data_IF_910346538602
#
_entry.id   IF_910346538602
#
_cell.length_a   1.000
_cell.length_b   1.000
_cell.length_c   1.000
_cell.angle_alpha   90.00
_cell.angle_beta   90.00
_cell.angle_gamma   90.00
#
_symmetry.space_group_name_H-M   'P 1'
#
loop_
_entity.id
_entity.type
_entity.pdbx_description
1 polymer ?
#
# COMPACT_ATOMS: atom_id res chain seq x y z
N UNK A 1 31.67 13.41 7.71
CA UNK A 1 31.32 12.43 7.89
C UNK A 1 30.03 12.77 7.70
N UNK A 2 29.33 12.59 6.43
CA UNK A 2 27.78 12.69 6.14
C UNK A 2 27.09 11.88 7.17
N UNK A 3 26.01 12.81 7.82
CA UNK A 3 25.19 12.39 8.81
C UNK A 3 24.22 10.77 8.08
N UNK A 4 24.24 9.57 8.71
CA UNK A 4 22.97 8.50 8.49
C UNK A 4 22.13 9.29 8.68
N UNK A 5 21.12 9.06 7.69
CA UNK A 5 19.66 9.97 7.57
C UNK A 5 19.03 8.84 8.63
N UNK A 6 17.75 9.46 9.29
CA UNK A 6 17.45 8.36 10.12
C UNK A 6 16.26 7.39 9.76
N UNK A 7 15.93 7.79 8.18
CA UNK A 7 15.66 6.97 7.56
C UNK A 7 15.50 6.64 6.44
N UNK A 8 15.51 6.19 5.48
CA UNK A 8 16.13 5.84 3.78
C UNK A 8 15.42 6.94 2.77
N UNK A 9 14.18 7.33 2.95
CA UNK A 9 13.10 8.57 2.36
C UNK A 9 13.31 10.06 2.10
N UNK A 10 15.10 9.64 1.38
CA UNK A 10 15.35 11.05 1.26
C UNK A 10 16.02 10.76 -0.38
N UNK A 11 14.93 10.68 -1.14
CA UNK A 11 15.04 11.00 -2.66
C UNK A 11 15.32 12.43 -3.02
N UNK A 12 16.39 12.91 -4.08
CA UNK A 12 16.30 13.95 -4.80
C UNK A 12 15.11 13.84 -5.38
N UNK A 13 14.70 12.68 -6.61
CA UNK A 13 14.05 12.83 -7.21
C UNK A 13 12.21 12.58 -7.00
N UNK A 14 12.05 12.82 -5.59
CA UNK A 14 10.60 13.32 -4.30
C UNK A 14 10.29 14.26 -5.51
N UNK A 15 9.17 14.31 -5.58
CA UNK A 15 7.43 15.07 -6.04
C UNK A 15 6.84 15.38 -4.86
N UNK A 16 6.80 15.15 -3.94
CA UNK A 16 6.31 15.20 -2.85
C UNK A 16 6.57 15.15 -1.13
N UNK A 17 6.62 15.33 0.07
CA UNK A 17 6.96 15.52 1.06
C UNK A 17 5.96 15.45 2.33
N UNK A 18 5.99 14.10 2.67
CA UNK A 18 5.33 13.65 4.26
C UNK A 18 6.04 14.20 5.20
N UNK A 19 5.14 14.71 6.10
CA UNK A 19 5.43 15.19 7.37
C UNK A 19 4.83 15.03 8.79
N UNK A 20 5.65 14.14 9.10
CA UNK A 20 5.11 13.41 10.35
C UNK A 20 4.59 14.19 11.33
N UNK A 21 3.80 13.29 12.57
CA UNK A 21 3.19 14.46 13.81
C UNK A 21 4.10 14.67 14.52
N UNK A 22 5.45 13.95 14.75
CA UNK A 22 6.74 14.15 15.09
C UNK A 22 7.72 14.58 14.47
N UNK A 23 7.32 15.35 13.76
CA UNK A 23 8.35 16.20 12.65
C UNK A 23 9.21 15.82 12.12
N UNK A 24 9.41 14.52 11.52
CA UNK A 24 10.00 13.94 10.53
C UNK A 24 9.75 14.01 9.23
N UNK A 25 10.61 13.96 8.51
CA UNK A 25 10.11 14.59 6.99
C UNK A 25 10.50 13.53 6.10
N UNK A 26 9.61 12.99 4.91
CA UNK A 26 10.01 11.91 4.60
C UNK A 26 9.76 12.51 2.57
N UNK A 27 10.76 12.55 1.93
CA UNK A 27 10.86 12.62 0.31
C UNK A 27 10.47 11.45 -0.24
N UNK A 28 9.39 11.62 -1.03
CA UNK A 28 8.54 10.37 -1.32
C UNK A 28 8.29 10.44 -2.63
N UNK A 29 7.47 9.61 -3.88
CA UNK A 29 6.84 9.66 -4.67
C UNK A 29 5.61 9.32 -4.84
N UNK A 30 4.87 10.42 -5.63
CA UNK A 30 3.34 10.31 -5.30
C UNK A 30 2.84 8.88 -6.47
N UNK A 31 3.73 8.55 -7.38
CA UNK A 31 2.89 7.92 -8.24
C UNK A 31 3.10 5.93 -6.98
N UNK A 32 4.63 5.69 -6.40
CA UNK A 32 4.76 4.45 -5.44
C UNK A 32 3.50 4.63 -5.06
N UNK A 33 2.91 5.70 -4.02
CA UNK A 33 2.15 5.81 -2.67
C UNK A 33 0.42 5.31 -3.65
N UNK A 34 0.51 6.11 -5.10
CA UNK A 34 -0.89 6.05 -5.60
C UNK A 34 -0.57 4.14 -6.16
N UNK A 35 0.19 3.81 -6.82
CA UNK A 35 0.03 2.16 -7.12
C UNK A 35 -0.35 1.46 -5.74
N UNK A 36 0.16 2.09 -4.36
CA UNK A 36 0.56 0.66 -3.12
C UNK A 36 -1.27 1.03 -2.42
N UNK A 37 -1.67 2.57 -2.69
CA UNK A 37 -3.20 2.83 -2.28
C UNK A 37 -3.85 3.46 -2.85
N UNK A 38 -5.38 2.94 -3.26
CA UNK A 38 -6.34 3.74 -3.78
C UNK A 38 -7.04 5.37 -2.75
N UNK A 39 -6.43 5.09 -1.57
CA UNK A 39 -6.60 6.72 -0.90
C UNK A 39 -5.82 7.97 -1.20
N UNK A 40 -4.40 7.13 -1.45
CA UNK A 40 -3.22 8.46 -2.10
C UNK A 40 -3.52 8.67 -3.50
N UNK A 41 -3.80 7.72 -4.31
CA UNK A 41 -4.17 7.64 -5.80
C UNK A 41 -5.23 9.28 -5.56
N UNK A 42 -6.49 8.53 -5.60
CA UNK A 42 -7.57 9.36 -5.16
C UNK A 42 -7.12 11.07 -4.25
N UNK A 43 -6.10 10.78 -3.74
CA UNK A 43 -6.17 12.01 -2.62
C UNK A 43 -5.45 13.38 -3.50
N UNK A 44 -4.32 12.48 -4.25
CA UNK A 44 -3.29 13.36 -5.42
C UNK A 44 -4.15 13.41 -6.83
N UNK A 45 -5.03 13.04 -7.18
CA UNK A 45 -6.27 13.55 -8.10
C UNK A 45 -7.39 14.57 -7.64
N UNK A 46 -7.42 14.97 -6.25
CA UNK A 46 -7.94 15.81 -6.63
C UNK A 46 -7.43 17.57 -6.41
N UNK A 47 -8.02 18.44 -6.82
CA UNK A 47 -7.50 19.63 -7.59
C UNK A 47 -7.44 20.43 -6.27
N UNK A 48 -6.27 20.61 -7.00
CA UNK A 48 -5.28 21.70 -5.29
C UNK A 48 -5.85 22.55 -5.38
N UNK A 49 -6.61 23.82 -4.45
CA UNK A 49 -7.01 25.27 -4.77
C UNK A 49 -5.15 25.74 -5.27
N UNK A 50 -5.84 26.47 -6.68
CA UNK A 50 -4.73 27.24 -7.22
C UNK A 50 -4.14 28.30 -6.18
N UNK A 51 -3.09 28.34 -5.54
CA UNK A 51 -3.11 30.13 -5.26
C UNK A 51 -2.63 30.84 -6.60
N UNK A 52 -3.11 31.39 -7.53
CA UNK A 52 -3.22 32.20 -8.43
C UNK A 52 -2.35 33.87 -7.72
N UNK A 53 -1.29 33.36 -8.40
CA UNK A 53 0.25 34.02 -8.13
C UNK A 53 -0.46 35.38 -9.14
N UNK A 54 -0.79 36.09 -8.22
CA UNK A 54 -1.23 37.58 -9.42
C UNK A 54 -0.15 38.68 -7.62
N UNK A 55 1.21 38.65 -8.22
CA UNK A 55 1.82 39.81 -7.83
C UNK A 55 1.64 40.67 -7.08
N UNK A 56 2.09 40.21 -5.35
CA UNK A 56 2.65 41.25 -4.51
C UNK A 56 3.55 40.62 -3.85
N UNK A 57 4.68 40.99 -3.93
CA UNK A 57 6.58 40.33 -3.27
C UNK A 57 5.83 40.75 -2.03
N UNK A 58 5.21 40.33 -0.99
CA UNK A 58 5.27 40.72 0.28
C UNK A 58 4.02 39.16 1.48
N UNK A 59 4.01 37.80 0.66
CA UNK A 59 3.65 36.95 1.08
C UNK A 59 4.52 35.85 2.16
N UNK A 60 4.49 35.85 3.53
CA UNK A 60 5.17 35.60 4.27
C UNK A 60 5.44 33.82 3.89
N UNK A 61 6.75 33.25 3.36
CA UNK A 61 6.48 31.57 3.11
C UNK A 61 5.74 30.59 3.70
N UNK A 62 4.27 30.23 2.86
CA UNK A 62 3.07 29.73 3.92
C UNK A 62 4.33 28.10 3.67
N UNK A 63 3.90 27.46 4.81
CA UNK A 63 4.02 25.99 5.65
C UNK A 63 4.21 25.07 4.69
N UNK A 64 4.09 25.47 3.27
CA UNK A 64 2.93 24.19 2.32
C UNK A 64 4.19 24.12 1.48
N UNK A 65 5.33 24.20 1.34
CA UNK A 65 6.73 23.73 0.39
C UNK A 65 7.48 23.56 1.35
N UNK A 66 8.80 22.71 1.30
CA UNK A 66 9.73 21.97 1.48
C UNK A 66 10.22 21.42 -0.10
N UNK A 67 11.78 22.36 0.07
CA UNK A 67 12.80 22.25 -0.83
C UNK A 67 11.73 22.18 -2.30
N UNK A 68 10.71 23.03 -2.35
CA UNK A 68 10.01 23.46 -3.56
C UNK A 68 8.88 22.18 -3.46
N UNK A 69 8.64 21.07 -3.03
CA UNK A 69 7.68 19.92 -3.21
C UNK A 69 6.92 20.37 -2.26
N UNK A 70 5.18 19.95 -2.78
CA UNK A 70 4.10 20.35 -1.53
C UNK A 70 4.57 18.62 -0.33
N UNK A 71 4.14 19.93 0.82
CA UNK A 71 4.17 19.05 1.65
C UNK A 71 2.57 18.43 2.46
N UNK A 72 2.77 16.98 2.76
CA UNK A 72 1.23 16.87 3.07
C UNK A 72 1.58 16.45 5.19
N UNK A 73 1.01 17.09 5.31
CA UNK A 73 0.70 17.16 7.25
C UNK A 73 0.19 15.68 7.40
N UNK A 74 1.17 14.35 8.16
CA UNK A 74 0.29 13.29 8.65
C UNK A 74 0.08 13.24 9.93
N UNK A 75 -0.89 13.01 10.49
CA UNK A 75 -0.80 12.33 11.91
C UNK A 75 -0.04 11.35 12.66
N UNK A 76 0.01 10.49 12.01
CA UNK A 76 0.92 9.36 12.13
C UNK A 76 2.62 9.76 12.72
N UNK A 77 3.28 9.20 13.44
CA UNK A 77 4.40 9.63 13.81
C UNK A 77 5.53 8.66 12.67
N UNK A 78 6.42 8.80 12.97
CA UNK A 78 7.88 8.51 12.26
C UNK A 78 8.46 6.85 12.76
N UNK A 79 7.42 6.54 13.49
CA UNK A 79 7.54 5.11 13.77
C UNK A 79 6.36 4.00 13.23
N UNK A 80 5.09 5.11 12.85
CA UNK A 80 4.18 4.47 12.03
C UNK A 80 4.36 4.76 10.12
N UNK A 81 4.82 5.34 9.95
CA UNK A 81 4.99 6.15 8.71
C UNK A 81 6.61 5.40 8.09
N UNK A 82 7.27 5.19 8.80
CA UNK A 82 9.10 4.69 8.39
C UNK A 82 8.72 3.43 7.52
N UNK A 83 8.02 2.41 8.66
CA UNK A 83 7.98 0.81 8.20
C UNK A 83 6.48 0.85 6.86
N UNK A 84 5.44 1.45 7.23
CA UNK A 84 4.55 1.96 6.00
C UNK A 84 5.45 1.96 4.87
N UNK A 85 6.10 3.32 4.50
CA UNK A 85 6.63 3.56 3.74
C UNK A 85 7.90 2.88 3.42
N UNK A 86 8.41 1.76 4.10
CA UNK A 86 9.26 1.03 3.31
C UNK A 86 8.60 -0.68 2.94
N UNK A 87 6.93 -1.15 3.27
CA UNK A 87 5.97 -1.42 2.63
C UNK A 87 5.58 -1.32 1.22
N UNK A 88 5.37 -0.18 1.18
CA UNK A 88 4.81 0.67 -0.22
C UNK A 88 6.23 0.58 -1.15
N UNK A 89 7.56 0.57 -0.55
CA UNK A 89 8.44 0.58 -1.17
C UNK A 89 9.53 -0.71 -2.20
N UNK A 90 10.24 -0.86 -2.87
CA UNK A 90 11.20 -2.24 -3.26
C UNK A 90 11.96 -2.47 -2.11
N UNK A 91 11.53 -1.83 -0.86
CA UNK A 91 13.06 -2.22 0.15
C UNK A 91 12.06 -3.33 0.87
N UNK A 92 13.66 -3.60 1.88
CA UNK A 92 13.45 -4.67 3.04
C UNK A 92 12.70 -4.65 4.13
N UNK A 93 11.52 -5.71 4.05
CA UNK A 93 10.08 -5.86 5.17
C UNK A 93 10.41 -5.25 6.36
N UNK A 94 9.84 -4.29 7.23
CA UNK A 94 10.67 -3.74 8.57
C UNK A 94 10.54 -4.94 9.51
N UNK A 95 11.76 -5.04 10.20
CA UNK A 95 11.14 -5.49 11.12
C UNK A 95 10.25 -5.10 12.75
N UNK A 96 9.20 -5.20 12.77
CA UNK A 96 8.32 -5.06 13.86
C UNK A 96 8.26 -5.62 15.11
N UNK A 97 8.74 -5.80 15.72
CA UNK A 97 9.29 -7.02 17.00
C UNK A 97 8.15 -6.82 18.32
N UNK A 98 7.36 -5.59 18.25
CA UNK A 98 6.65 -5.13 19.53
C UNK A 98 5.17 -4.93 18.92
N UNK A 99 4.27 -5.25 19.89
CA UNK A 99 2.85 -5.66 19.50
C UNK A 99 2.18 -3.65 19.15
N UNK A 100 3.13 -2.73 20.06
CA UNK A 100 2.70 -1.60 19.89
C UNK A 100 2.99 -0.81 18.58
N UNK A 101 4.21 -1.52 18.04
CA UNK A 101 4.95 -0.94 16.50
C UNK A 101 3.76 -1.72 15.27
N UNK A 102 3.30 -2.94 15.48
CA UNK A 102 2.20 -3.74 15.03
C UNK A 102 0.95 -2.90 14.60
N UNK A 103 0.46 -2.30 15.86
CA UNK A 103 -0.90 -1.81 15.92
C UNK A 103 -0.48 -0.41 15.30
N UNK A 104 0.70 0.32 15.47
CA UNK A 104 0.79 1.63 14.82
C UNK A 104 0.78 1.75 13.35
N UNK A 105 1.49 0.31 12.61
CA UNK A 105 1.38 0.67 11.79
C UNK A 105 0.37 -0.50 10.86
N UNK A 106 -0.42 -1.20 11.16
CA UNK A 106 -1.12 -1.47 11.17
C UNK A 106 -2.83 -0.72 10.62
N UNK A 107 -2.75 0.23 11.80
CA UNK A 107 -3.71 1.32 11.91
C UNK A 107 -3.24 2.26 10.95
N UNK A 108 -2.62 2.41 10.80
CA UNK A 108 -1.85 3.59 9.68
C UNK A 108 -1.97 2.85 8.17
N UNK A 109 -2.11 1.65 8.13
CA UNK A 109 -2.30 0.96 6.64
C UNK A 109 -4.15 0.62 6.10
N UNK A 110 -4.61 0.84 7.17
CA UNK A 110 -5.93 0.42 7.30
C UNK A 110 -6.39 1.78 6.81
N UNK A 111 -5.98 3.06 7.56
CA UNK A 111 -6.38 4.44 7.37
C UNK A 111 -6.44 5.06 5.78
N UNK A 112 -4.90 4.52 5.44
CA UNK A 112 -4.56 4.84 4.28
C UNK A 112 -4.82 3.85 3.34
N UNK A 113 -5.68 2.94 3.48
CA UNK A 113 -6.09 1.56 2.96
C UNK A 113 -4.77 0.92 1.37
N UNK A 114 -3.78 0.38 2.44
CA UNK A 114 -3.01 0.01 2.09
C UNK A 114 -2.61 -1.46 2.33
N UNK A 115 -3.32 -2.25 0.94
CA UNK A 115 -4.12 -3.43 1.54
C UNK A 115 -2.54 -4.30 1.84
N UNK A 116 -1.19 -4.03 1.12
CA UNK A 116 -0.36 -5.45 1.28
C UNK A 116 0.18 -4.76 2.52
N UNK A 117 0.10 -4.03 3.08
CA UNK A 117 0.96 -3.34 4.41
C UNK A 117 0.08 -3.60 5.63
N UNK A 118 -1.36 -3.68 5.52
CA UNK A 118 -2.53 -4.23 6.50
C UNK A 118 -2.26 -5.79 6.04
N UNK A 119 -1.94 -6.43 5.52
CA UNK A 119 -2.01 -7.94 5.22
C UNK A 119 -0.63 -8.44 5.71
N UNK A 120 0.53 -8.06 5.72
CA UNK A 120 1.61 -8.05 6.84
C UNK A 120 1.66 -7.69 7.69
N UNK A 121 1.42 -6.14 8.41
CA UNK A 121 0.98 -6.24 9.95
C UNK A 121 -0.04 -6.95 10.50
N UNK A 122 -1.44 -7.76 10.10
CA UNK A 122 -1.77 -8.93 10.14
C UNK A 122 -0.99 -9.97 10.60
N UNK A 123 -0.55 -9.96 9.82
CA UNK A 123 0.44 -11.63 9.84
C UNK A 123 1.68 -11.06 11.18
N UNK A 124 2.14 -10.49 11.26
CA UNK A 124 3.39 -10.08 12.33
C UNK A 124 1.93 -9.64 13.69
N UNK A 125 0.79 -9.35 13.51
CA UNK A 125 -0.17 -9.41 14.91
C UNK A 125 -0.45 -10.78 15.34
N UNK A 126 -0.38 -11.45 14.53
CA UNK A 126 -1.20 -13.11 14.47
C UNK A 126 0.29 -13.60 15.15
N UNK A 127 1.55 -13.85 14.92
CA UNK A 127 3.01 -14.06 15.29
C UNK A 127 3.11 -13.94 16.51
N UNK A 128 2.31 -12.55 16.96
CA UNK A 128 2.53 -12.32 18.72
C UNK A 128 1.03 -12.88 19.39
N UNK A 129 0.13 -13.23 19.51
CA UNK A 129 -0.86 -13.53 20.03
C UNK A 129 -0.52 -14.48 21.00
N UNK A 130 0.79 -15.57 21.16
CA UNK A 130 0.91 -16.07 21.64
C UNK A 130 1.43 -15.04 23.22
N UNK A 131 2.16 -14.69 22.75
CA UNK A 131 2.98 -13.60 23.87
C UNK A 131 2.01 -12.40 24.32
N UNK A 132 1.22 -12.10 23.71
CA UNK A 132 0.23 -11.21 24.04
C UNK A 132 -1.21 -11.33 23.60
N UNK A 133 -1.89 -12.64 23.94
CA UNK A 133 -3.52 -12.69 23.29
C UNK A 133 -4.71 -11.50 23.99
N UNK A 134 -4.75 -10.88 24.91
CA UNK A 134 -5.51 -9.90 25.46
C UNK A 134 -5.19 -8.64 24.44
N UNK A 135 -4.11 -8.60 24.62
CA UNK A 135 -3.28 -7.25 24.10
C UNK A 135 -4.05 -7.42 22.03
N UNK A 136 -3.91 -8.26 21.77
CA UNK A 136 -4.21 -8.76 20.34
C UNK A 136 -5.60 -8.45 20.14
N UNK A 137 -6.46 -9.17 21.00
CA UNK A 137 -7.91 -9.38 21.07
C UNK A 137 -8.39 -7.92 20.90
N UNK A 138 -7.84 -7.12 22.17
CA UNK A 138 -8.89 -5.34 22.40
C UNK A 138 -8.14 -4.69 21.21
N UNK A 139 -6.97 -4.98 20.31
CA UNK A 139 -6.78 -4.29 19.25
C UNK A 139 -7.36 -4.59 17.62
N UNK A 140 -7.59 -6.13 17.63
CA UNK A 140 -8.29 -6.84 16.81
C UNK A 140 -9.82 -6.36 17.12
N UNK A 141 -10.06 -6.19 18.08
CA UNK A 141 -11.55 -5.59 18.58
C UNK A 141 -12.13 -3.97 17.78
N UNK A 142 -11.04 -3.10 18.45
CA UNK A 142 -11.16 -1.72 17.86
C UNK A 142 -10.99 -2.03 16.84
N UNK A 143 -10.19 -2.49 15.88
CA UNK A 143 -10.13 -2.14 14.45
C UNK A 143 -10.68 -3.10 13.48
N UNK A 144 -11.85 -3.66 14.39
CA UNK A 144 -13.25 -4.49 13.41
C UNK A 144 -12.62 -5.89 12.96
N UNK A 145 -11.14 -6.38 13.20
CA UNK A 145 -10.23 -7.53 12.88
C UNK A 145 -10.80 -8.87 13.54
N UNK A 146 -12.09 -9.30 12.69
CA UNK A 146 -12.94 -10.60 13.30
C UNK A 146 -12.29 -12.00 13.59
N UNK A 147 -11.22 -11.81 12.57
CA UNK A 147 -10.48 -13.66 12.73
C UNK A 147 -9.31 -13.47 13.69
N UNK A 148 -8.92 -12.22 13.41
CA UNK A 148 -7.86 -11.86 14.45
C UNK A 148 -8.09 -12.13 16.12
N UNK A 149 -9.41 -11.11 16.14
CA UNK A 149 -10.09 -11.03 17.48
C UNK A 149 -10.27 -12.41 18.22
N UNK A 150 -10.86 -13.56 16.74
CA UNK A 150 -11.10 -15.16 17.29
C UNK A 150 -9.85 -15.36 17.82
N UNK A 151 -8.60 -15.54 16.61
CA UNK A 151 -7.44 -16.49 17.39
C UNK A 151 -7.13 -15.83 18.30
N UNK A 152 -7.18 -15.07 18.56
CA UNK A 152 -6.92 -14.34 20.28
C UNK A 152 -7.67 -14.55 21.19
N UNK A 153 -8.56 -14.57 20.66
CA UNK A 153 -9.85 -15.24 21.77
C UNK A 153 -9.84 -16.87 22.44
N UNK A 154 -9.48 -17.58 21.15
CA UNK A 154 -9.04 -18.98 21.48
C UNK A 154 -7.73 -18.76 21.96
N UNK A 155 -6.54 -17.84 22.03
CA UNK A 155 -5.35 -18.48 22.73
C UNK A 155 -5.91 -17.62 24.41
N UNK A 156 -6.39 -17.22 24.22
CA UNK A 156 -6.87 -16.79 25.65
C UNK A 156 -7.16 -17.46 26.18
N UNK A 157 -7.99 -18.56 25.64
CA UNK A 157 -8.94 -19.54 26.40
C UNK A 157 -8.21 -20.61 26.91
N UNK A 158 -6.70 -20.99 25.52
CA UNK A 158 -6.22 -22.06 26.05
C UNK A 158 -5.07 -21.93 27.25
N UNK A 159 -4.86 -20.29 27.25
CA UNK A 159 -3.50 -19.87 28.41
C UNK A 159 -4.28 -19.63 29.62
N UNK A 160 -5.49 -19.14 29.92
CA UNK A 160 -6.28 -18.86 30.73
C UNK A 160 -6.05 -17.48 31.59
N UNK A 161 -5.58 -16.96 30.30
CA UNK A 161 -5.28 -15.31 30.83
C UNK A 161 -6.49 -14.47 30.73
N UNK A 162 -7.09 -14.59 30.90
CA UNK A 162 -8.63 -13.77 30.66
C UNK A 162 -9.20 -12.85 32.04
N UNK A 163 -8.24 -13.13 33.08
CA UNK A 163 -8.62 -12.33 34.12
C UNK A 163 -7.11 -11.34 34.54
N UNK A 164 -6.50 -11.36 33.53
CA UNK A 164 -5.35 -10.64 33.37
C UNK A 164 -5.60 -9.25 33.44
N UNK A 165 -5.02 -8.01 34.15
CA UNK A 165 -5.14 -6.95 33.79
C UNK A 165 -3.94 -6.47 32.78
N UNK A 166 -4.27 -5.63 31.62
CA UNK A 166 -3.42 -4.88 30.19
C UNK A 166 -4.02 -3.57 30.86
N UNK A 167 -2.90 -2.64 30.60
CA UNK A 167 -2.65 -1.25 30.55
C UNK A 167 -4.09 -0.52 29.33
N UNK A 168 -4.19 -1.58 28.49
CA UNK A 168 -4.79 -1.04 27.15
C UNK A 168 -6.24 -2.05 27.46
N UNK A 169 -6.76 -2.21 28.21
CA UNK A 169 -8.39 -2.69 29.22
C UNK A 169 -8.86 -1.75 28.77
N UNK A 170 -8.74 -0.48 28.93
CA UNK A 170 -9.83 0.84 29.23
C UNK A 170 -10.19 1.25 27.57
N UNK A 171 -9.30 0.70 26.44
CA UNK A 171 -10.02 1.12 25.20
C UNK A 171 -10.44 0.01 24.67
N UNK A 172 -10.83 -1.16 25.22
CA UNK A 172 -11.90 -2.10 24.78
C UNK A 172 -13.41 -1.72 25.32
N UNK A 173 -14.19 -1.89 24.46
CA UNK A 173 -15.99 -1.53 25.02
C UNK A 173 -16.63 -2.86 25.84
N UNK A 174 -16.37 -2.61 26.99
CA UNK A 174 -17.57 -3.29 27.99
C UNK A 174 -17.76 -4.62 27.22
N UNK A 175 -18.67 -4.09 25.87
CA UNK A 175 -19.54 -5.38 25.75
C UNK A 175 -18.22 -6.50 24.73
N UNK A 176 -16.96 -6.02 24.38
CA UNK A 176 -16.39 -6.85 23.25
C UNK A 176 -15.64 -7.43 24.56
N UNK A 177 -15.12 -6.59 26.13
CA UNK A 177 -14.81 -7.85 27.40
C UNK A 177 -15.65 -8.91 27.73
N UNK A 178 -17.01 -8.35 27.62
CA UNK A 178 -17.90 -9.30 28.57
C UNK A 178 -18.27 -10.29 27.18
N UNK A 179 -18.05 -10.31 25.77
CA UNK A 179 -18.14 -11.47 25.22
C UNK A 179 -17.00 -12.16 25.29
N UNK A 180 -15.80 -11.90 25.34
CA UNK A 180 -14.68 -12.32 25.84
C UNK A 180 -14.60 -13.41 27.07
N UNK A 181 -15.18 -12.39 28.09
CA UNK A 181 -15.20 -13.83 29.44
C UNK A 181 -16.45 -14.64 29.27
N UNK A 182 -17.77 -14.58 28.53
CA UNK A 182 -18.44 -15.31 28.29
C UNK A 182 -17.99 -16.54 27.24
N UNK A 183 -17.13 -16.40 26.23
CA UNK A 183 -16.54 -17.23 25.20
C UNK A 183 -15.76 -18.24 25.86
N UNK A 184 -14.79 -17.70 26.89
CA UNK A 184 -14.12 -18.51 27.51
C UNK A 184 -14.75 -19.25 29.00
N UNK A 185 -16.58 -18.76 29.37
CA UNK A 185 -16.73 -19.77 30.37
C UNK A 185 -17.32 -20.58 29.38
N UNK A 186 -18.18 -20.52 28.09
CA UNK A 186 -18.42 -21.52 27.19
C UNK A 186 -17.92 -22.33 26.70
N UNK A 187 -16.23 -22.49 26.95
CA UNK A 187 -15.80 -23.51 26.26
C UNK A 187 -15.20 -23.64 25.31
N UNK A 188 -14.94 -22.11 24.51
CA UNK A 188 -14.19 -21.97 23.27
C UNK A 188 -15.87 -22.46 22.44
N UNK A 189 -17.00 -22.73 22.34
CA UNK A 189 -17.52 -23.43 21.24
C UNK A 189 -18.84 -22.29 21.39
N UNK A 190 -18.97 -21.29 21.51
CA UNK A 190 -20.01 -20.13 21.67
C UNK A 190 -19.64 -19.51 20.29
N UNK A 191 -20.69 -19.44 19.24
CA UNK A 191 -20.50 -18.85 18.05
C UNK A 191 -20.08 -17.38 18.29
N UNK A 192 -18.78 -16.77 18.06
CA UNK A 192 -17.86 -15.89 17.99
C UNK A 192 -17.88 -14.84 16.64
N UNK A 193 -18.54 -13.54 17.41
CA UNK A 193 -19.52 -12.83 16.59
C UNK A 193 -19.12 -11.07 16.96
N UNK A 194 -18.41 -10.53 16.06
CA UNK A 194 -18.26 -9.18 16.96
C UNK A 194 -19.64 -8.46 16.74
N UNK A 195 -20.43 -8.36 17.42
CA UNK A 195 -21.40 -6.80 17.01
C UNK A 195 -20.91 -5.90 17.65
N UNK A 196 -20.77 -4.90 16.07
CA UNK A 196 -20.53 -3.64 16.33
C UNK A 196 -21.25 -2.61 17.01
N UNK A 197 -21.30 -2.11 17.75
CA UNK A 197 -22.83 -1.12 18.10
C UNK A 197 -21.76 0.54 17.47
N UNK A 198 -22.05 0.56 16.75
CA UNK A 198 -21.86 1.83 15.89
C UNK A 198 -23.10 2.48 16.60
N UNK A 199 -22.74 3.83 17.11
CA UNK A 199 -24.10 4.64 17.67
C UNK A 199 -24.69 5.23 16.54
N UNK A 200 -25.72 4.51 16.59
CA UNK A 200 -26.88 4.64 15.62
C UNK A 200 -27.52 5.94 16.28
N UNK A 201 -27.89 6.71 15.53
CA UNK A 201 -28.72 8.22 15.81
C UNK A 201 -29.71 7.43 15.19
N UNK A 202 -30.71 7.49 16.53
CA UNK A 202 -32.28 7.13 16.07
C UNK A 202 -33.24 8.51 15.79
N UNK A 203 -33.23 8.22 14.56
CA UNK A 203 -34.46 8.85 13.96
C UNK A 203 -35.56 8.15 13.23
N UNK A 204 -36.70 8.53 13.67
CA UNK A 204 -37.99 7.81 13.86
C UNK A 204 -38.65 7.50 12.19
N UNK A 205 -38.67 5.86 12.10
CA UNK A 205 -39.34 5.70 11.32
C UNK A 205 -40.28 6.20 10.12
N UNK A 206 -40.56 6.44 9.04
CA UNK A 206 -41.76 6.51 7.80
C UNK A 206 -42.00 5.65 6.96
N UNK A 207 -43.60 5.26 6.70
CA UNK A 207 -44.12 4.15 6.07
C UNK A 207 -43.52 4.53 4.51
N UNK A 208 -43.68 3.35 3.70
CA UNK A 208 -44.32 3.10 2.50
C UNK A 208 -45.38 4.01 1.98
N UNK A 209 -45.08 4.41 1.22
CA UNK A 209 -46.39 4.50 0.01
C UNK A 209 -45.75 4.79 -1.46
N UNK A 210 -46.56 4.09 -2.57
CA UNK A 210 -45.85 3.51 -4.01
C UNK A 210 -46.76 4.74 -4.86
N UNK A 211 -46.81 5.37 -5.56
CA UNK A 211 -47.33 5.40 -7.09
C UNK A 211 -46.41 6.51 -7.99
N UNK A 212 -47.25 6.00 -8.97
CA UNK A 212 -46.19 6.38 -10.26
C UNK A 212 -46.37 7.58 -11.26
N UNK A 213 -46.03 7.79 -12.44
CA UNK A 213 -46.00 8.80 -13.71
C UNK A 213 -44.94 10.40 -12.96
N UNK A 214 -44.83 11.07 -14.23
CA UNK A 214 -44.39 10.90 -15.57
C UNK A 214 -44.08 12.57 -15.66
N UNK A 215 -43.57 12.63 -16.90
CA UNK A 215 -42.90 14.03 -17.92
C UNK A 215 -41.99 15.25 -17.15
N UNK A 216 -41.22 14.84 -18.38
CA UNK A 216 -40.13 15.52 -18.62
C UNK A 216 -40.48 17.16 -18.46
N UNK A 217 -38.92 17.66 -18.44
CA UNK A 217 -38.82 18.97 -19.06
C UNK A 217 -36.72 18.78 -18.99
N UNK A 218 -36.87 19.43 -20.35
CA UNK A 218 -35.30 19.87 -20.61
C UNK A 218 -34.64 20.47 -20.20
N UNK A 219 -33.35 20.99 -19.96
CA UNK A 219 -32.70 22.03 -20.15
C UNK A 219 -30.89 21.63 -20.27
N UNK A 220 -30.69 22.00 -22.14
CA UNK A 220 -29.25 21.41 -22.53
C UNK A 220 -28.85 23.38 -21.53
N UNK A 221 -27.55 23.04 -21.23
CA UNK A 221 -26.48 24.43 -21.64
C UNK A 221 -24.71 23.94 -22.25
N UNK A 222 -25.12 23.94 -23.28
CA UNK A 222 -23.99 24.33 -24.37
C UNK A 222 -23.02 25.31 -23.60
N UNK A 223 -22.31 25.30 -23.55
CA UNK A 223 -20.67 26.10 -23.83
C UNK A 223 -19.97 25.92 -24.15
N UNK A 224 -19.26 26.49 -25.51
CA UNK A 224 -18.24 26.57 -26.44
C UNK A 224 -17.16 26.21 -26.42
N UNK A 225 -16.03 25.53 -27.07
CA UNK A 225 -14.71 25.95 -27.25
C UNK A 225 -14.13 26.93 -27.79
N UNK A 226 -12.69 27.54 -27.76
CA UNK A 226 -12.24 28.61 -28.69
C UNK A 226 -11.11 27.30 -28.71
N UNK A 227 -11.10 27.24 -30.51
CA UNK A 227 -9.95 27.02 -31.41
C UNK A 227 -9.30 28.45 -31.20
N UNK A 228 -8.05 28.05 -31.28
CA UNK A 228 -6.97 29.15 -31.76
C UNK A 228 -6.07 28.81 -32.30
N UNK A 229 -5.08 28.68 -33.22
CA UNK A 229 -4.17 28.09 -33.92
C UNK A 229 -2.84 29.14 -33.85
N UNK A 230 -1.50 28.33 -33.86
CA UNK A 230 -0.81 28.85 -34.57
C UNK A 230 1.14 28.72 -34.08
N UNK A 231 1.38 27.42 -34.63
CA UNK A 231 2.94 27.40 -35.09
C UNK A 231 3.98 27.61 -34.24
N UNK A 232 5.08 27.09 -34.58
CA UNK A 232 6.52 26.75 -33.69
C UNK A 232 7.55 27.52 -33.40
N UNK A 233 8.21 27.55 -32.61
CA UNK A 233 9.37 27.47 -32.29
C UNK A 233 10.64 26.88 -32.00
N UNK A 234 11.63 26.53 -32.44
CA UNK A 234 13.00 26.15 -32.47
C UNK A 234 14.12 25.95 -31.69
N UNK A 235 14.58 25.10 -30.91
CA UNK A 235 15.82 25.12 -30.77
C UNK A 235 16.23 25.76 -28.79
N UNK A 236 16.42 24.52 -28.26
CA UNK A 236 17.67 24.37 -27.42
C UNK A 236 18.05 22.79 -27.00
N UNK A 237 19.01 22.38 -27.81
CA UNK A 237 19.90 21.08 -27.28
C UNK A 237 19.94 20.76 -26.07
N UNK A 238 19.70 19.83 -25.15
CA UNK A 238 20.63 19.66 -24.17
C UNK A 238 20.27 17.88 -24.19
N UNK A 239 21.68 17.11 -24.20
CA UNK A 239 21.47 15.91 -24.05
C UNK A 239 20.44 14.95 -23.36
N UNK A 240 20.32 14.00 -24.10
CA UNK A 240 19.15 13.04 -23.56
C UNK A 240 19.68 11.71 -22.70
N UNK A 241 19.50 12.18 -21.70
CA UNK A 241 19.33 11.01 -20.84
C UNK A 241 17.75 10.47 -20.84
N UNK A 242 17.36 9.12 -21.17
CA UNK A 242 16.34 8.66 -21.82
C UNK A 242 15.61 8.55 -20.18
N UNK A 243 14.97 9.59 -20.08
CA UNK A 243 14.02 9.84 -18.68
C UNK A 243 12.65 9.28 -19.60
N UNK A 244 12.46 7.46 -19.38
CA UNK A 244 11.13 6.72 -19.59
C UNK A 244 10.10 7.64 -19.29
N UNK A 245 9.09 7.99 -20.40
CA UNK A 245 8.14 9.02 -20.40
C UNK A 245 6.90 8.07 -19.66
N UNK A 246 6.35 8.46 -18.80
CA UNK A 246 5.42 7.81 -17.72
C UNK A 246 4.01 8.06 -18.53
N UNK A 247 3.94 7.03 -19.60
CA UNK A 247 2.71 6.09 -20.19
C UNK A 247 2.76 4.93 -19.58
N UNK A 248 1.40 4.55 -19.24
CA UNK A 248 1.06 3.10 -18.97
C UNK A 248 2.07 2.08 -19.96
N UNK A 249 3.38 1.64 -20.01
CA UNK A 249 3.92 0.81 -20.56
C UNK A 249 3.59 -0.68 -20.93
N UNK A 250 2.47 -0.96 -21.64
CA UNK A 250 2.16 -2.52 -21.71
C UNK A 250 3.08 -3.22 -22.40
N UNK A 251 4.51 -3.77 -21.75
CA UNK A 251 5.48 -4.33 -21.97
C UNK A 251 5.63 -5.71 -21.86
N UNK A 252 5.55 -6.98 -22.92
CA UNK A 252 5.57 -7.79 -23.09
C UNK A 252 6.81 -8.35 -23.02
N UNK A 253 7.01 -9.95 -21.97
CA UNK A 253 8.19 -10.52 -22.04
C UNK A 253 7.84 -11.41 -23.04
N UNK A 254 8.66 -11.69 -23.52
CA UNK A 254 8.69 -12.96 -24.98
C UNK A 254 9.93 -14.22 -24.27
N UNK A 255 9.22 -14.93 -23.91
CA UNK A 255 10.28 -16.41 -23.15
C UNK A 255 10.39 -17.01 -24.15
N UNK A 256 11.76 -17.96 -23.48
CA UNK A 256 12.60 -18.98 -24.44
C UNK A 256 11.76 -20.04 -25.18
N UNK A 257 10.41 -20.11 -24.79
CA UNK A 257 9.57 -21.21 -25.15
C UNK A 257 8.67 -20.39 -25.75
N UNK A 258 8.74 -19.13 -26.13
CA UNK A 258 7.77 -18.46 -27.01
C UNK A 258 6.53 -17.90 -26.44
N UNK A 259 6.04 -17.98 -25.22
CA UNK A 259 4.92 -17.24 -25.07
C UNK A 259 5.54 -16.04 -24.75
N UNK A 260 4.08 -15.21 -24.27
CA UNK A 260 3.83 -13.70 -24.46
C UNK A 260 3.54 -13.91 -23.07
N UNK A 261 4.13 -12.98 -22.01
CA UNK A 261 3.86 -12.65 -20.66
C UNK A 261 3.80 -11.08 -20.88
N UNK A 262 1.92 -10.59 -20.65
CA UNK A 262 1.71 -9.49 -19.83
C UNK A 262 2.46 -8.85 -18.84
N UNK A 263 2.92 -8.06 -18.71
CA UNK A 263 3.09 -7.16 -17.21
C UNK A 263 2.29 -6.37 -16.89
N UNK A 264 1.79 -6.02 -15.82
CA UNK A 264 1.06 -4.78 -15.62
C UNK A 264 1.47 -4.15 -14.63
N UNK A 265 1.94 -2.62 -15.26
CA UNK A 265 2.79 -1.87 -14.58
C UNK A 265 4.08 -1.78 -14.58
N UNK A 266 4.54 -0.69 -13.88
CA UNK A 266 6.45 -0.91 -14.20
C UNK A 266 7.19 -1.42 -12.87
N UNK A 267 6.40 -1.52 -11.92
CA UNK A 267 7.32 -2.19 -10.70
C UNK A 267 8.09 -3.58 -10.74
N UNK A 268 7.78 -4.70 -11.95
CA UNK A 268 8.75 -5.79 -11.97
C UNK A 268 10.21 -4.73 -12.60
N UNK A 269 10.08 -3.92 -13.34
CA UNK A 269 11.10 -2.94 -14.04
C UNK A 269 12.18 -2.31 -13.14
N UNK A 270 11.68 -1.69 -11.64
CA UNK A 270 12.21 -1.17 -10.43
C UNK A 270 13.04 -1.96 -9.88
N UNK A 271 12.54 -3.36 -10.32
CA UNK A 271 13.09 -4.34 -9.30
C UNK A 271 14.27 -5.31 -9.88
N UNK A 272 14.77 -5.12 -11.45
CA UNK A 272 15.60 -5.70 -12.10
C UNK A 272 16.12 -4.41 -13.03
N UNK A 273 17.60 -4.29 -12.45
CA UNK A 273 18.13 -3.25 -13.19
C UNK A 273 18.45 -3.71 -14.73
N UNK A 274 18.63 -5.10 -14.96
CA UNK A 274 18.75 -5.62 -16.15
C UNK A 274 17.31 -5.26 -17.14
N UNK A 275 16.08 -5.93 -16.59
CA UNK A 275 15.14 -5.90 -17.40
C UNK A 275 14.84 -4.39 -17.68
N UNK A 276 15.30 -3.33 -16.91
CA UNK A 276 14.99 -1.35 -17.05
C UNK A 276 15.85 -1.51 -18.73
N UNK A 277 16.97 -1.84 -18.12
CA UNK A 277 18.66 -1.65 -19.43
C UNK A 277 17.65 -2.11 -20.17
N UNK A 278 17.23 -3.65 -20.55
CA UNK A 278 16.82 -3.95 -21.93
C UNK A 278 15.14 -3.19 -22.22
N UNK A 279 14.49 -2.94 -21.28
CA UNK A 279 13.95 -2.28 -21.89
C UNK A 279 14.31 -0.98 -22.41
N UNK A 280 14.84 0.44 -21.85
CA UNK A 280 15.54 1.27 -21.87
C UNK A 280 16.53 1.41 -23.28
N UNK A 281 16.74 0.18 -23.87
CA UNK A 281 17.86 0.12 -25.24
C UNK A 281 16.87 0.17 -26.05
N UNK A 282 15.63 -0.29 -26.01
CA UNK A 282 14.83 -0.07 -27.31
C UNK A 282 13.87 1.46 -27.57
N UNK A 283 14.13 1.75 -28.64
CA UNK A 283 13.66 3.22 -28.93
C UNK A 283 12.33 3.43 -28.98
N UNK A 284 11.80 2.41 -29.72
CA UNK A 284 9.84 2.07 -30.41
C UNK A 284 9.09 1.03 -29.11
N UNK A 285 7.99 2.44 -29.10
CA UNK A 285 7.36 1.97 -28.27
C UNK A 285 6.53 0.48 -29.08
N UNK A 286 6.27 -0.60 -28.09
CA UNK A 286 5.47 -2.09 -28.29
C UNK A 286 6.34 -2.73 -29.09
N UNK A 287 6.76 -4.13 -28.64
CA UNK A 287 5.87 -5.14 -27.72
C UNK A 287 6.52 -5.94 -27.38
N UNK A 288 7.60 -6.50 -27.25
CA UNK A 288 7.99 -7.74 -27.47
C UNK A 288 9.47 -7.78 -26.44
N UNK A 289 9.97 -8.01 -24.98
CA UNK A 289 11.30 -7.77 -24.15
C UNK A 289 11.79 -9.06 -24.47
N UNK A 290 12.73 -9.74 -25.13
CA UNK A 290 13.08 -11.04 -25.49
C UNK A 290 13.61 -11.69 -23.55
N UNK A 291 13.83 -12.72 -22.96
CA UNK A 291 14.11 -13.12 -21.76
C UNK A 291 14.26 -14.89 -22.25
N UNK A 292 15.78 -15.01 -21.64
CA UNK A 292 16.53 -16.64 -22.05
C UNK A 292 15.63 -17.61 -20.71
N UNK A 293 14.57 -17.29 -20.47
CA UNK A 293 13.79 -17.92 -19.26
C UNK A 293 12.64 -18.44 -19.74
N UNK A 294 11.61 -19.85 -19.49
CA UNK A 294 10.65 -19.66 -19.53
C UNK A 294 9.93 -19.29 -18.69
N UNK A 295 8.47 -19.12 -19.29
CA UNK A 295 7.22 -18.64 -19.07
C UNK A 295 7.17 -19.08 -17.38
N UNK A 296 7.47 -20.38 -17.32
CA UNK A 296 6.90 -20.53 -15.81
C UNK A 296 8.14 -19.99 -14.73
N UNK A 297 9.03 -19.94 -15.08
CA UNK A 297 10.49 -18.82 -14.32
C UNK A 297 10.00 -17.22 -14.26
N UNK A 298 9.55 -16.90 -15.13
CA UNK A 298 9.27 -15.80 -15.35
C UNK A 298 7.65 -15.26 -14.65
N UNK A 299 6.67 -16.37 -14.58
CA UNK A 299 5.73 -15.96 -14.31
C UNK A 299 5.80 -15.92 -12.47
N UNK A 300 6.99 -16.70 -11.74
CA UNK A 300 7.14 -17.16 -10.43
C UNK A 300 7.83 -15.12 -9.92
N UNK A 301 8.33 -14.70 -11.22
CA UNK A 301 9.16 -13.16 -10.58
C UNK A 301 8.32 -12.43 -10.79
N UNK A 302 7.50 -12.53 -11.49
CA UNK A 302 6.52 -11.28 -11.93
C UNK A 302 5.56 -11.42 -10.54
N UNK A 303 5.37 -12.83 -10.23
CA UNK A 303 4.45 -12.60 -9.36
C UNK A 303 4.55 -12.34 -7.84
N UNK A 304 6.06 -12.46 -7.53
CA UNK A 304 6.78 -12.01 -5.99
C UNK A 304 6.31 -10.31 -6.61
N UNK A 305 6.15 -9.51 -7.51
CA UNK A 305 5.94 -8.53 -7.51
C UNK A 305 4.77 -8.15 -7.55
N UNK A 306 3.64 -9.08 -7.74
CA UNK A 306 2.42 -8.63 -8.33
C UNK A 306 1.52 -8.81 -7.12
N UNK A 307 1.08 -7.44 -6.62
CA UNK A 307 0.41 -7.40 -5.51
C UNK A 307 -0.81 -8.06 -4.89
N UNK A 308 -1.70 -8.80 -6.23
CA UNK A 308 -2.51 -9.50 -6.18
C UNK A 308 -2.44 -10.95 -6.18
N UNK A 309 -1.48 -11.64 -6.91
CA UNK A 309 -0.88 -12.98 -6.77
C UNK A 309 0.29 -13.47 -6.11
N UNK A 310 0.11 -14.39 -5.04
CA UNK A 310 1.17 -15.69 -4.81
C UNK A 310 1.62 -16.09 -5.85
N UNK A 311 3.16 -16.15 -5.91
CA UNK A 311 3.68 -17.23 -6.71
C UNK A 311 3.65 -18.54 -6.46
N UNK A 312 2.81 -19.51 -7.03
CA UNK A 312 3.05 -20.77 -6.68
C UNK A 312 4.31 -21.21 -7.46
N UNK A 313 5.25 -22.74 -6.68
CA UNK A 313 5.72 -23.39 -6.74
C UNK A 313 5.19 -24.83 -7.61
N UNK A 314 5.44 -25.66 -8.60
CA UNK A 314 5.03 -26.89 -8.72
C UNK A 314 5.84 -28.06 -8.07
N UNK A 315 7.21 -27.88 -8.29
CA UNK A 315 8.29 -28.53 -7.41
C UNK A 315 9.45 -27.74 -7.14
N UNK A 316 10.53 -28.44 -6.98
CA UNK A 316 11.82 -27.98 -6.80
C UNK A 316 11.87 -27.47 -7.30
N UNK A 317 12.12 -27.45 -9.14
CA UNK A 317 12.80 -27.67 -9.88
C UNK A 317 12.15 -26.09 -10.59
N UNK A 318 11.48 -25.30 -9.94
CA UNK A 318 10.97 -24.31 -9.95
C UNK A 318 11.59 -23.33 -9.30
N UNK A 319 11.85 -23.46 -7.74
CA UNK A 319 12.42 -22.79 -6.87
C UNK A 319 13.85 -22.79 -7.46
N UNK A 320 14.34 -23.53 -8.10
CA UNK A 320 15.98 -23.96 -8.31
C UNK A 320 16.35 -22.75 -9.71
N UNK A 321 14.73 -22.68 -10.14
CA UNK A 321 15.25 -21.92 -11.50
C UNK A 321 14.59 -20.67 -11.71
N UNK A 322 13.61 -20.71 -10.82
CA UNK A 322 13.56 -19.07 -9.67
C UNK A 322 14.63 -18.43 -9.14
N UNK A 323 15.12 -18.70 -8.58
CA UNK A 323 16.57 -18.62 -7.88
C UNK A 323 17.53 -18.23 -8.31
N UNK A 324 17.65 -19.11 -9.23
CA UNK A 324 18.95 -18.80 -10.42
C UNK A 324 18.61 -17.29 -11.59
N UNK A 325 17.01 -17.41 -12.02
CA UNK A 325 16.73 -16.00 -12.79
C UNK A 325 16.56 -14.84 -12.23
N UNK A 326 16.34 -14.86 -10.38
CA UNK A 326 16.02 -13.16 -9.66
C UNK A 326 17.81 -13.11 -9.65
N UNK A 327 18.43 -14.43 -9.35
CA UNK A 327 20.05 -14.14 -9.07
C UNK A 327 20.79 -13.08 -10.46
N UNK A 328 20.25 -13.34 -11.33
CA UNK A 328 20.53 -13.11 -12.77
C UNK A 328 19.79 -11.61 -12.98
N UNK A 329 18.74 -11.14 -12.79
CA UNK A 329 18.27 -10.10 -12.69
C UNK A 329 18.45 -9.20 -11.86
N UNK A 330 19.27 -10.02 -10.77
CA UNK A 330 19.37 -8.97 -10.02
C UNK A 330 17.82 -8.37 -8.60
N UNK A 331 16.83 -9.38 -8.56
CA UNK A 331 15.62 -9.14 -7.61
C UNK A 331 15.70 -9.57 -6.57
N UNK A 332 16.47 -9.04 -5.68
CA UNK A 332 16.79 -9.32 -4.06
C UNK A 332 15.49 -9.92 -3.16
N UNK A 333 14.31 -9.15 -3.72
CA UNK A 333 13.23 -9.61 -3.05
C UNK A 333 12.29 -10.89 -3.67
N UNK A 334 13.13 -10.88 -4.89
CA UNK A 334 12.74 -12.23 -5.06
C UNK A 334 13.49 -13.43 -4.70
N UNK A 335 14.65 -13.39 -4.34
CA UNK A 335 15.80 -14.22 -3.63
C UNK A 335 15.38 -14.37 -2.35
N UNK A 336 15.03 -13.57 -1.77
CA UNK A 336 14.50 -13.69 -0.06
C UNK A 336 13.26 -14.20 -0.06
N UNK A 337 12.28 -13.88 -0.93
CA UNK A 337 11.31 -14.64 -0.91
C UNK A 337 11.00 -16.37 -1.15
N UNK A 338 11.72 -16.51 -2.22
CA UNK A 338 12.12 -17.95 -2.80
C UNK A 338 12.82 -18.51 -1.82
N UNK A 339 13.79 -18.31 -0.85
CA UNK A 339 14.34 -18.63 -0.11
C UNK A 339 13.65 -19.14 0.95
N UNK A 340 12.94 -18.15 1.62
CA UNK A 340 11.74 -18.40 2.66
C UNK A 340 10.66 -19.35 2.63
N UNK A 341 10.09 -19.75 1.39
CA UNK A 341 9.21 -20.33 1.31
C UNK A 341 9.59 -21.86 0.06
N UNK A 342 10.00 -22.53 0.22
CA UNK A 342 10.45 -23.54 -0.40
C UNK A 342 9.33 -24.64 -1.33
N UNK A 343 8.48 -25.16 -0.13
CA UNK A 343 7.49 -25.46 -0.61
C UNK A 343 5.80 -24.93 0.10
N UNK A 344 5.00 -24.65 -0.38
CA UNK A 344 3.82 -24.02 0.35
C UNK A 344 2.94 -24.56 -0.44
#
# INVERSE_FOLDING_TARGET
MAAIPAHPFTYSSADVVLYSSDNVVYKVHKLILAIASDFFRDMFDLPQPTSSSDSDSSAPVTEEQVDGLPVIRMLESSKALTPLLMLCYPLEEPVLTSITEVCAVLEAAIKFDLRRASQIAKRRMRELIPSAPLRVYIIACRLGLEDEAHAAAQEIYRSKVQDQYVEKLEEISFGAYHRLLHYCSAGGDAGFGMVSVSPTKSGPKSKKDKKKADVDRSRAITFTVPVSTATPDVSTIGSPTPVLSTGDVNIVLLTSDGQRLPISGNGILYASPLLSALVARRSNIAEEVPVTEPAATMSILIRVYDPFEQPHFADLLDIHAGLIAAEKYGMRKAIDFIRKNPLS
#
